data_IF_097839983966
#
_entry.id   IF_097839983966
#
_cell.length_a   1.000
_cell.length_b   1.000
_cell.length_c   1.000
_cell.angle_alpha   90.00
_cell.angle_beta   90.00
_cell.angle_gamma   90.00
#
_symmetry.space_group_name_H-M   'P 1'
#
loop_
_entity.id
_entity.type
_entity.pdbx_description
1 polymer ?
#
# COMPACT_ATOMS: atom_id res chain seq x y z
N UNK A 1 -20.59 -5.27 -0.37
CA UNK A 1 -19.25 -4.53 0.06
C UNK A 1 -19.68 -3.11 0.56
N UNK A 2 -20.89 -2.88 1.13
CA UNK A 2 -21.29 -1.67 1.20
C UNK A 2 -20.78 -0.80 2.68
N UNK A 3 -20.33 -1.84 3.80
CA UNK A 3 -20.12 -1.54 5.37
C UNK A 3 -18.85 -1.60 5.24
N UNK A 4 -18.13 -1.51 4.67
CA UNK A 4 -16.32 -1.81 4.91
C UNK A 4 -16.64 -0.30 4.99
N UNK A 5 -15.59 0.38 6.38
CA UNK A 5 -15.35 1.84 6.98
C UNK A 5 -13.59 1.96 6.22
N UNK A 6 -13.42 3.02 6.83
CA UNK A 6 -11.91 3.09 6.92
C UNK A 6 -11.40 2.26 8.38
N UNK A 7 -10.64 1.45 7.84
CA UNK A 7 -9.89 0.72 8.93
C UNK A 7 -9.29 1.66 9.96
N UNK A 8 -8.99 1.11 11.08
CA UNK A 8 -7.98 1.67 12.45
C UNK A 8 -6.87 2.50 11.76
N UNK A 9 -6.23 1.45 10.90
CA UNK A 9 -4.88 1.84 9.94
C UNK A 9 -5.89 1.79 8.61
N UNK A 10 -5.58 3.09 7.69
CA UNK A 10 -5.25 3.01 6.66
C UNK A 10 -4.18 2.50 5.46
N UNK A 11 -4.32 1.37 5.37
CA UNK A 11 -3.16 0.75 4.49
C UNK A 11 -3.28 0.92 2.82
N UNK A 12 -2.18 1.22 2.03
CA UNK A 12 -2.26 1.74 0.90
C UNK A 12 -2.18 0.07 -0.04
N UNK A 13 -2.85 -0.28 -1.23
CA UNK A 13 -2.76 -1.05 -1.60
C UNK A 13 -1.74 -1.51 -2.35
N UNK A 14 -0.94 -2.64 -1.81
CA UNK A 14 0.21 -3.21 -2.59
C UNK A 14 0.28 -3.62 -4.55
N UNK A 15 -0.73 -3.74 -4.71
CA UNK A 15 -0.89 -3.88 -5.95
C UNK A 15 -1.06 -2.69 -6.59
N UNK A 16 -1.74 -2.15 -6.40
CA UNK A 16 -2.27 -0.48 -6.94
C UNK A 16 -0.62 0.39 -6.98
N UNK A 17 -0.03 0.26 -5.53
CA UNK A 17 1.27 0.94 -5.51
C UNK A 17 2.54 0.57 -6.43
N UNK A 18 2.38 -0.46 -6.83
CA UNK A 18 3.67 -1.56 -7.51
C UNK A 18 3.18 -0.74 -8.96
N UNK A 19 2.05 0.20 -9.34
CA UNK A 19 1.59 0.77 -10.67
C UNK A 19 1.63 1.88 -10.32
N UNK A 20 2.47 2.44 -9.13
CA UNK A 20 2.24 4.41 -9.02
C UNK A 20 0.92 4.90 -8.51
N UNK A 21 0.14 3.52 -8.35
CA UNK A 21 -1.64 4.40 -8.04
C UNK A 21 -1.33 4.45 -6.61
N UNK A 22 -1.58 5.04 -5.72
CA UNK A 22 -1.83 5.13 -4.86
C UNK A 22 -3.74 5.26 -4.29
N UNK A 23 -3.64 4.44 -3.59
CA UNK A 23 -4.91 4.08 -3.25
C UNK A 23 -5.11 3.39 -1.76
N UNK A 24 -6.01 3.57 -1.16
CA UNK A 24 -6.42 3.28 0.57
C UNK A 24 -7.20 2.15 0.20
N UNK A 25 -7.11 1.19 1.30
CA UNK A 25 -7.54 -0.05 1.32
C UNK A 25 -8.64 0.11 2.36
N UNK A 26 -9.73 -0.51 1.85
CA UNK A 26 -11.39 -0.55 2.68
C UNK A 26 -10.55 -2.37 3.78
N UNK A 27 -11.52 -2.07 5.06
CA UNK A 27 -11.21 -3.12 5.75
C UNK A 27 -12.50 -3.74 6.17
N UNK A 28 -12.92 -4.69 6.34
CA UNK A 28 -14.15 -6.01 6.05
C UNK A 28 -13.63 -6.54 7.68
N UNK A 29 -14.66 -5.87 8.79
CA UNK A 29 -14.36 -6.41 10.09
C UNK A 29 -15.08 -7.76 10.29
N UNK A 30 -15.86 -7.90 9.61
CA UNK A 30 -16.21 -9.65 9.39
C UNK A 30 -15.44 -10.44 8.75
N UNK A 31 -14.50 -10.42 8.26
CA UNK A 31 -13.63 -11.39 7.27
C UNK A 31 -12.33 -10.87 8.06
N UNK A 32 -11.95 -9.86 8.47
CA UNK A 32 -10.38 -9.52 9.14
C UNK A 32 -9.49 -9.18 7.88
N UNK A 33 -10.02 -9.11 6.85
CA UNK A 33 -9.87 -8.58 5.51
C UNK A 33 -9.60 -7.24 4.78
N UNK A 34 -8.31 -6.61 4.17
CA UNK A 34 -8.32 -5.66 3.78
C UNK A 34 -8.35 -6.10 2.18
N UNK A 35 -9.35 -4.59 1.33
CA UNK A 35 -9.41 -5.30 -0.09
C UNK A 35 -9.36 -3.96 -0.65
N UNK A 36 -8.87 -3.68 -1.68
CA UNK A 36 -9.08 -2.54 -2.93
C UNK A 36 -9.92 -2.30 -3.34
N UNK A 37 -10.54 -1.57 -3.97
CA UNK A 37 -11.91 -0.75 -4.98
C UNK A 37 -11.44 -1.12 -6.46
N UNK A 38 -9.99 -0.80 -6.54
CA UNK A 38 -9.61 -0.97 -7.98
C UNK A 38 -8.97 -1.81 -8.46
N UNK A 39 -8.45 -2.67 -7.65
CA UNK A 39 -7.88 -3.79 -8.41
C UNK A 39 -8.43 -5.20 -7.98
N UNK A 40 -9.61 -4.82 -6.82
CA UNK A 40 -9.70 -6.28 -6.74
C UNK A 40 -8.90 -7.27 -5.53
N UNK A 41 -8.03 -6.45 -5.18
CA UNK A 41 -7.26 -7.32 -4.58
C UNK A 41 -7.37 -7.45 -2.89
N UNK A 42 -7.19 -8.42 -2.14
CA UNK A 42 -7.63 -8.71 -0.84
C UNK A 42 -6.65 -9.37 -0.17
N UNK A 43 -6.69 -9.11 0.78
CA UNK A 43 -5.58 -9.73 1.98
C UNK A 43 -5.57 -9.57 3.27
N UNK A 44 -4.78 -10.50 4.12
CA UNK A 44 -5.08 -10.21 5.84
C UNK A 44 -4.15 -8.92 6.12
N UNK A 45 -3.77 -8.81 7.24
CA UNK A 45 -3.07 -7.43 7.77
C UNK A 45 -1.38 -7.87 7.25
N UNK A 46 -0.95 -8.91 7.57
CA UNK A 46 0.68 -9.82 7.43
C UNK A 46 0.81 -9.78 5.79
N UNK A 47 0.20 -10.15 4.99
CA UNK A 47 0.09 -10.31 3.65
C UNK A 47 0.61 -8.92 2.94
N UNK A 48 -0.57 -7.70 3.42
CA UNK A 48 -0.36 -6.30 3.12
C UNK A 48 0.95 -5.45 3.37
N UNK A 49 1.39 -6.27 4.60
CA UNK A 49 2.50 -5.57 4.77
C UNK A 49 3.99 -6.21 4.52
N UNK A 50 3.64 -7.54 4.01
CA UNK A 50 4.55 -8.14 3.57
C UNK A 50 5.02 -7.43 1.83
N UNK A 51 4.10 -7.31 0.88
CA UNK A 51 3.79 -7.10 0.06
C UNK A 51 3.96 -5.41 -0.19
N UNK A 52 4.04 -4.34 1.08
CA UNK A 52 4.38 -3.28 0.93
C UNK A 52 5.92 -3.10 1.03
N UNK A 53 6.69 -4.07 1.78
CA UNK A 53 7.93 -3.76 2.00
C UNK A 53 8.61 -4.41 0.44
N UNK A 54 8.20 -5.62 0.01
CA UNK A 54 8.40 -5.67 -1.84
C UNK A 54 8.58 -3.98 -2.34
N UNK A 55 7.14 -3.54 -2.80
CA UNK A 55 7.04 -1.97 -3.10
C UNK A 55 8.19 -1.44 -3.03
N UNK A 56 9.14 -1.41 -1.47
CA UNK A 56 10.09 -0.18 -1.61
C UNK A 56 11.41 -0.89 -2.47
N UNK A 57 11.64 -2.19 -2.29
CA UNK A 57 12.83 -2.35 -3.63
C UNK A 57 12.82 -1.79 -4.61
N UNK A 58 12.03 -1.14 -5.19
CA UNK A 58 11.45 0.22 -6.70
C UNK A 58 12.35 1.48 -5.73
N UNK A 59 11.81 1.72 -4.96
CA UNK A 59 12.36 3.18 -4.16
C UNK A 59 13.40 3.03 -3.24
N UNK A 60 14.70 2.78 -3.75
CA UNK A 60 15.58 2.38 -3.01
C UNK A 60 16.07 3.41 -2.45
N UNK A 61 16.12 5.19 -3.12
CA UNK A 61 16.62 6.10 -2.09
C UNK A 61 15.15 7.20 -1.56
N UNK A 62 14.14 6.20 -1.55
CA UNK A 62 12.85 6.96 -0.40
C UNK A 62 12.87 7.31 0.52
N UNK A 63 13.89 7.26 1.13
CA UNK A 63 14.22 7.70 2.37
C UNK A 63 15.73 8.50 2.51
N UNK A 64 15.87 8.74 1.52
CA UNK A 64 17.46 9.35 1.11
C UNK A 64 16.81 10.68 0.72
N UNK A 65 17.09 12.03 1.35
CA UNK A 65 17.39 13.30 0.65
C UNK A 65 18.53 13.84 0.37
N UNK A 66 18.46 14.04 -1.12
CA UNK A 66 19.70 14.41 -1.78
C UNK A 66 19.65 15.66 -1.68
N UNK A 67 20.88 16.28 -1.11
CA UNK A 67 21.46 18.10 -1.01
C UNK A 67 22.14 18.53 -1.13
N UNK A 68 22.32 17.98 -2.62
CA UNK A 68 23.69 18.47 -3.56
C UNK A 68 23.26 17.59 -4.52
N UNK A 69 23.54 18.38 -6.18
CA UNK A 69 23.01 17.71 -7.16
C UNK A 69 24.66 18.47 -7.67
N UNK A 70 25.78 17.45 -7.90
CA UNK A 70 26.68 17.13 -7.90
C UNK A 70 26.66 17.45 -10.05
N UNK A 71 26.21 18.12 -10.56
CA UNK A 71 26.36 18.21 -11.59
C UNK A 71 27.40 19.25 -12.34
N UNK A 72 28.56 18.54 -12.73
CA UNK A 72 29.76 18.92 -13.10
C UNK A 72 29.46 18.87 -15.08
#
# INVERSE_FOLDING_TARGET
MAQAGKGKLNYRCPSCFMRDLDMDMFYDKDKDEYYCIRCQYRGNEADVLEKNEMARFRYKAMAERFTKFDFD
#
